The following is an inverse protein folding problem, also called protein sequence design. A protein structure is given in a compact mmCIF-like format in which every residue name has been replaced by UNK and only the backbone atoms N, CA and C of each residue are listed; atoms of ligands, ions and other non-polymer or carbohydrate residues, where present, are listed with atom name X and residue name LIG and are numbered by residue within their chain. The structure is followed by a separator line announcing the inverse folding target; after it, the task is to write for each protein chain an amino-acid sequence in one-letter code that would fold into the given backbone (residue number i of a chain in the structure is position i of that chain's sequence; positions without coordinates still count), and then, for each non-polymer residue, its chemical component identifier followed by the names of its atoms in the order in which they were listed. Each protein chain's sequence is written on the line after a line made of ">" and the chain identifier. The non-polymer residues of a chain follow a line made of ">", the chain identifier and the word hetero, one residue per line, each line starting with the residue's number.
data_IF_193976481347
#
_entry.id   IF_193976481347
#
_cell.length_a   1.000
_cell.length_b   1.000
_cell.length_c   1.000
_cell.angle_alpha   90.00
_cell.angle_beta   90.00
_cell.angle_gamma   90.00
#
_symmetry.space_group_name_H-M   'P 1'
#
loop_
_entity.id
_entity.type
_entity.pdbx_description
1 polymer ?
#
# COMPACT_ATOMS: atom_id res chain seq x y z
N UNK A 1 -61.92 9.34 -20.03
CA UNK A 1 -62.34 7.94 -21.31
C UNK A 1 -61.62 7.67 -21.99
N UNK A 2 -62.15 6.10 -22.21
CA UNK A 2 -61.40 4.98 -23.29
C UNK A 2 -60.26 4.73 -23.18
N UNK A 3 -59.38 3.94 -22.61
CA UNK A 3 -59.87 2.46 -22.92
C UNK A 3 -59.25 1.72 -24.54
N UNK A 4 -58.74 0.50 -24.03
CA UNK A 4 -58.19 -0.37 -25.06
C UNK A 4 -57.66 -0.36 -26.21
N UNK A 5 -56.43 -1.45 -26.08
CA UNK A 5 -56.63 -2.74 -26.15
C UNK A 5 -55.75 -3.36 -27.06
N UNK A 6 -54.70 -4.79 -26.73
CA UNK A 6 -54.83 -5.57 -26.95
C UNK A 6 -53.82 -6.44 -27.98
N UNK A 7 -53.25 -7.18 -27.52
CA UNK A 7 -52.92 -8.77 -28.21
C UNK A 7 -51.69 -8.49 -29.69
N UNK A 8 -50.74 -9.71 -29.66
CA UNK A 8 -50.67 -10.51 -29.49
C UNK A 8 -49.33 -10.92 -29.90
N UNK A 9 -48.48 -11.92 -29.31
CA UNK A 9 -48.46 -13.15 -29.03
C UNK A 9 -47.45 -13.56 -30.59
N UNK A 10 -46.06 -14.18 -30.44
CA UNK A 10 -45.86 -15.51 -30.94
C UNK A 10 -44.43 -15.66 -30.46
N UNK A 11 -44.64 -16.43 -29.43
CA UNK A 11 -43.69 -17.65 -28.84
C UNK A 11 -42.76 -18.75 -30.42
N UNK A 12 -41.60 -18.29 -30.33
CA UNK A 12 -40.67 -19.48 -30.97
C UNK A 12 -39.67 -19.88 -30.49
N UNK A 13 -39.24 -21.01 -30.06
CA UNK A 13 -38.77 -21.74 -29.79
C UNK A 13 -37.44 -22.12 -30.86
N UNK A 14 -36.06 -21.59 -30.31
CA UNK A 14 -35.37 -22.63 -31.38
C UNK A 14 -34.14 -22.99 -30.37
N UNK A 15 -34.61 -24.06 -30.07
CA UNK A 15 -33.57 -24.47 -29.40
C UNK A 15 -32.10 -25.14 -30.17
N UNK A 16 -31.28 -24.13 -30.16
CA UNK A 16 -29.78 -24.83 -31.30
C UNK A 16 -28.28 -25.03 -29.73
N UNK A 17 -28.33 -26.22 -29.26
CA UNK A 17 -27.26 -27.48 -29.13
C UNK A 17 -26.41 -27.15 -29.36
N UNK A 18 -25.03 -25.99 -29.32
CA UNK A 18 -23.67 -26.07 -29.71
C UNK A 18 -23.01 -26.80 -28.80
N UNK A 19 -22.28 -28.31 -28.33
CA UNK A 19 -21.66 -28.43 -27.27
C UNK A 19 -20.12 -28.37 -28.18
N UNK A 20 -19.37 -27.08 -27.86
CA UNK A 20 -18.01 -27.43 -28.09
C UNK A 20 -16.97 -27.99 -27.11
N UNK A 21 -17.00 -29.40 -27.15
CA UNK A 21 -15.55 -29.87 -26.79
C UNK A 21 -14.34 -29.03 -26.91
N UNK A 22 -13.93 -28.05 -25.89
CA UNK A 22 -12.68 -27.73 -25.85
C UNK A 22 -11.84 -29.00 -24.68
N UNK A 23 -11.55 -29.78 -25.14
CA UNK A 23 -10.53 -30.80 -24.52
C UNK A 23 -9.79 -30.31 -26.03
N UNK A 24 -8.44 -29.40 -24.94
CA UNK A 24 -7.03 -29.44 -25.11
C UNK A 24 -6.37 -28.99 -24.62
N UNK A 25 -5.07 -29.64 -24.10
CA UNK A 25 -3.57 -29.56 -23.88
C UNK A 25 -3.54 -28.68 -22.70
N UNK A 26 -3.60 -28.83 -21.74
CA UNK A 26 -2.18 -28.13 -20.35
C UNK A 26 -1.34 -29.60 -20.83
N UNK A 27 -0.53 -29.00 -20.60
CA UNK A 27 1.24 -29.97 -20.78
C UNK A 27 1.14 -30.59 -19.34
N UNK A 28 0.78 -32.11 -18.77
CA UNK A 28 1.50 -32.62 -17.79
C UNK A 28 2.42 -32.10 -16.86
N UNK A 29 2.19 -31.94 -15.88
CA UNK A 29 3.13 -31.43 -15.01
C UNK A 29 4.05 -32.71 -14.55
N UNK A 30 5.39 -32.81 -14.54
CA UNK A 30 5.98 -33.97 -14.12
C UNK A 30 5.84 -34.30 -12.98
N UNK A 31 5.77 -35.48 -12.53
CA UNK A 31 5.41 -36.20 -11.26
C UNK A 31 6.94 -35.77 -10.53
N UNK A 32 6.26 -34.66 -9.73
CA UNK A 32 7.96 -34.80 -8.79
C UNK A 32 8.10 -36.02 -7.49
N UNK A 33 8.89 -37.06 -7.75
CA UNK A 33 9.76 -37.42 -7.26
C UNK A 33 9.47 -37.48 -6.08
N UNK A 34 8.48 -38.04 -4.94
CA UNK A 34 9.17 -37.73 -3.45
C UNK A 34 10.40 -38.36 -3.10
N UNK A 35 11.68 -37.63 -2.86
CA UNK A 35 12.81 -37.87 -2.42
C UNK A 35 14.01 -36.48 -2.53
N UNK A 36 13.62 -35.84 -2.80
CA UNK A 36 14.38 -34.52 -3.12
C UNK A 36 14.36 -33.60 -1.55
N UNK A 37 15.27 -34.12 -0.57
CA UNK A 37 14.89 -32.78 0.41
C UNK A 37 15.70 -31.64 0.04
N UNK A 38 14.78 -30.75 -0.19
CA UNK A 38 14.98 -29.00 -0.47
C UNK A 38 16.58 -28.87 0.62
N UNK A 39 17.63 -28.25 -0.02
CA UNK A 39 18.47 -28.23 0.23
C UNK A 39 18.53 -27.32 0.61
N UNK A 40 18.81 -26.77 1.84
CA UNK A 40 18.39 -25.26 2.92
C UNK A 40 19.50 -24.52 2.31
N UNK A 41 19.60 -23.56 1.73
CA UNK A 41 20.66 -22.62 1.48
C UNK A 41 21.67 -22.28 2.79
N UNK A 42 22.59 -22.52 2.37
CA UNK A 42 23.79 -22.39 4.20
C UNK A 42 23.64 -20.98 4.48
N UNK A 43 23.79 -20.90 5.93
CA UNK A 43 23.20 -20.14 6.16
C UNK A 43 24.89 -19.31 6.11
N UNK A 44 25.06 -17.65 5.91
CA UNK A 44 25.90 -17.51 6.65
C UNK A 44 26.80 -17.19 8.17
N UNK A 45 27.83 -16.99 8.28
CA UNK A 45 28.42 -17.70 9.77
C UNK A 45 28.06 -15.59 10.29
N UNK A 46 26.81 -16.15 11.39
CA UNK A 46 26.34 -14.56 11.69
C UNK A 46 24.90 -14.02 11.31
N UNK A 47 24.65 -14.94 10.47
CA UNK A 47 22.96 -14.65 9.90
C UNK A 47 21.85 -15.03 11.16
N UNK A 48 20.98 -14.31 11.41
CA UNK A 48 19.93 -14.77 12.19
C UNK A 48 18.97 -15.44 11.80
N UNK A 49 18.56 -15.61 10.33
CA UNK A 49 17.47 -15.99 9.33
C UNK A 49 17.57 -16.51 7.65
N UNK A 50 16.99 -16.89 7.49
CA UNK A 50 16.97 -16.94 6.02
C UNK A 50 16.26 -15.82 4.90
N UNK A 51 17.45 -15.15 4.19
CA UNK A 51 16.95 -13.91 3.25
C UNK A 51 15.78 -14.72 2.45
N UNK A 52 14.72 -13.36 2.15
CA UNK A 52 13.73 -13.76 1.19
C UNK A 52 14.25 -12.94 0.02
N UNK A 53 14.04 -13.61 -1.53
CA UNK A 53 14.32 -13.22 -2.68
C UNK A 53 13.01 -12.42 -3.15
N UNK A 54 13.48 -11.03 -3.47
CA UNK A 54 12.13 -9.95 -4.08
C UNK A 54 13.26 -8.75 -4.76
N UNK A 55 12.47 -8.78 -6.05
CA UNK A 55 11.89 -7.94 -7.21
C UNK A 55 10.83 -7.73 -7.59
N UNK A 56 11.06 -6.08 -7.65
CA UNK A 56 9.95 -5.72 -8.08
C UNK A 56 10.14 -4.78 -9.11
N UNK A 57 9.70 -4.84 -10.38
CA UNK A 57 10.15 -4.26 -11.75
C UNK A 57 8.86 -2.73 -11.61
N UNK A 58 9.93 -1.75 -11.84
CA UNK A 58 9.01 -0.62 -12.67
C UNK A 58 8.66 -0.37 -13.74
N UNK A 59 7.34 0.14 -14.19
CA UNK A 59 7.06 0.07 -15.51
C UNK A 59 8.52 1.04 -16.39
N UNK A 60 8.50 0.47 -17.64
CA UNK A 60 9.82 0.41 -18.54
C UNK A 60 9.40 2.67 -18.41
N UNK A 61 8.69 2.86 -18.68
CA UNK A 61 8.29 4.40 -18.42
C UNK A 61 9.04 4.89 -17.65
N UNK A 62 8.73 4.54 -16.54
CA UNK A 62 9.29 5.34 -15.38
C UNK A 62 10.74 5.64 -16.05
N UNK A 63 10.95 7.02 -15.07
CA UNK A 63 12.36 7.61 -15.15
C UNK A 63 12.89 8.05 -13.77
N UNK A 64 14.15 8.18 -13.47
CA UNK A 64 14.19 8.86 -12.44
C UNK A 64 14.03 8.25 -11.02
N UNK A 65 13.53 7.03 -10.89
CA UNK A 65 13.16 6.15 -9.82
C UNK A 65 14.48 6.13 -8.78
N UNK A 66 13.90 6.23 -7.30
CA UNK A 66 14.86 5.97 -5.99
C UNK A 66 15.04 4.89 -5.80
N UNK A 67 15.83 4.47 -4.64
CA UNK A 67 15.81 2.91 -4.22
C UNK A 67 14.70 2.64 -3.39
N UNK A 68 14.31 1.74 -3.42
CA UNK A 68 13.07 1.39 -3.03
C UNK A 68 13.55 0.73 -1.06
N UNK A 69 13.50 1.87 -0.87
CA UNK A 69 14.01 1.66 0.67
C UNK A 69 13.22 1.81 1.81
N UNK A 70 13.13 1.21 3.38
CA UNK A 70 12.55 2.35 4.36
C UNK A 70 13.71 2.67 4.91
N UNK A 71 13.25 3.67 5.26
CA UNK A 71 13.93 4.73 6.05
C UNK A 71 14.00 4.90 7.83
N UNK A 72 15.16 3.66 8.22
CA UNK A 72 14.97 3.36 9.79
C UNK A 72 16.18 3.16 10.05
N UNK A 73 17.12 4.59 10.18
CA UNK A 73 18.30 5.03 10.90
C UNK A 73 18.32 4.44 12.60
N UNK A 74 17.22 3.97 13.09
CA UNK A 74 17.17 3.92 14.32
C UNK A 74 16.66 2.40 14.77
N UNK A 75 16.55 1.46 13.68
CA UNK A 75 16.10 0.46 13.88
C UNK A 75 14.85 0.10 14.86
N UNK A 76 13.80 0.92 14.33
CA UNK A 76 12.32 1.14 15.22
C UNK A 76 11.79 0.19 14.51
N UNK A 77 12.02 -0.72 13.71
CA UNK A 77 11.01 -2.12 12.94
C UNK A 77 11.77 -3.31 13.76
N UNK A 78 12.98 -3.42 14.42
CA UNK A 78 13.53 -4.52 15.12
C UNK A 78 12.33 -5.02 15.43
N UNK A 79 11.36 -5.24 16.19
CA UNK A 79 10.89 -5.88 16.98
C UNK A 79 9.92 -6.23 16.12
N UNK A 80 9.20 -5.86 14.89
CA UNK A 80 8.56 -6.67 13.94
C UNK A 80 8.60 -7.01 12.79
N UNK A 81 10.39 -6.68 12.63
CA UNK A 81 11.05 -8.15 11.86
C UNK A 81 11.42 -9.09 12.81
N UNK A 82 12.09 -8.92 13.97
CA UNK A 82 12.52 -10.53 14.22
C UNK A 82 10.83 -11.57 14.60
N UNK A 83 9.61 -10.81 15.19
CA UNK A 83 8.35 -11.29 14.63
C UNK A 83 8.06 -11.72 13.59
N UNK A 84 8.35 -11.34 12.62
CA UNK A 84 8.40 -11.88 11.16
C UNK A 84 9.53 -13.40 11.04
N UNK A 85 10.69 -12.85 11.46
CA UNK A 85 11.46 -14.10 11.60
C UNK A 85 11.13 -15.27 12.56
N UNK A 86 10.80 -15.10 13.26
CA UNK A 86 10.25 -16.18 14.60
C UNK A 86 8.80 -16.97 13.80
N UNK A 87 7.95 -16.41 13.33
CA UNK A 87 7.17 -16.82 12.12
C UNK A 87 7.76 -17.38 11.15
N UNK A 88 8.58 -17.31 10.17
CA UNK A 88 8.90 -17.77 9.19
C UNK A 88 10.02 -19.25 9.45
N UNK A 89 10.36 -18.73 10.52
CA UNK A 89 11.19 -20.29 11.16
C UNK A 89 10.76 -21.00 11.68
N UNK A 90 9.17 -21.09 11.91
CA UNK A 90 8.66 -21.81 12.62
C UNK A 90 8.99 -21.80 14.73
N UNK A 91 9.24 -20.89 14.84
CA UNK A 91 9.87 -20.64 16.34
C UNK A 91 8.42 -19.70 16.88
N UNK A 92 7.54 -19.64 16.42
CA UNK A 92 6.10 -18.45 16.34
C UNK A 92 5.13 -19.16 15.68
N UNK A 93 4.28 -19.77 16.20
CA UNK A 93 2.58 -19.96 15.59
C UNK A 93 1.57 -18.52 15.48
N UNK A 94 1.94 -17.20 16.30
CA UNK A 94 1.27 -16.16 16.63
C UNK A 94 0.95 -15.54 15.41
N UNK A 95 0.45 -14.95 14.86
CA UNK A 95 0.02 -14.19 14.06
C UNK A 95 0.74 -12.97 14.44
N UNK A 96 1.24 -12.05 13.13
CA UNK A 96 1.57 -10.84 13.10
C UNK A 96 0.86 -10.28 12.63
N UNK A 97 0.35 -9.12 13.56
CA UNK A 97 -0.97 -7.85 13.19
C UNK A 97 -0.15 -6.91 12.36
N UNK A 98 -0.33 -6.45 11.33
CA UNK A 98 0.06 -5.28 10.82
C UNK A 98 -1.33 -4.27 10.27
N UNK A 99 -1.44 -3.00 10.61
CA UNK A 99 -3.00 -2.09 10.81
C UNK A 99 -2.39 -1.13 10.25
N UNK A 100 -3.01 -0.67 8.81
CA UNK A 100 -2.98 -0.02 7.91
C UNK A 100 -3.92 1.40 8.00
N UNK A 101 -3.40 2.21 8.45
CA UNK A 101 -4.63 3.32 8.16
C UNK A 101 -4.33 4.60 7.26
N UNK A 102 -5.12 5.09 6.56
CA UNK A 102 -4.80 6.17 5.94
C UNK A 102 -6.57 6.85 4.72
N UNK A 103 -6.17 7.18 4.07
CA UNK A 103 -7.20 7.83 3.24
C UNK A 103 -7.81 7.35 2.24
N UNK A 104 -8.01 7.91 1.08
CA UNK A 104 -8.94 7.03 -0.30
C UNK A 104 -7.95 6.11 -0.82
N UNK A 105 -6.90 6.19 -1.02
CA UNK A 105 -5.85 5.56 -1.37
C UNK A 105 -5.72 3.97 -0.79
N UNK A 106 -5.70 3.88 0.67
CA UNK A 106 -5.94 2.83 1.52
C UNK A 106 -6.98 1.98 1.45
N UNK A 107 -8.72 3.07 1.28
CA UNK A 107 -10.02 2.93 1.32
C UNK A 107 -10.53 1.73 -0.05
N UNK A 108 -9.46 2.03 -0.99
CA UNK A 108 -9.70 1.46 -2.20
C UNK A 108 -9.09 0.08 -2.05
N UNK A 109 -8.40 -0.23 -0.94
CA UNK A 109 -8.35 -2.05 -0.26
C UNK A 109 -7.34 -2.39 -1.03
N UNK A 110 -7.09 -2.27 -2.54
CA UNK A 110 -5.98 -3.34 -3.59
C UNK A 110 -4.56 -2.83 -2.60
N UNK A 111 -4.27 -1.45 -2.83
CA UNK A 111 -2.67 -1.80 -2.05
C UNK A 111 -2.71 -2.14 -0.98
N UNK A 112 -3.36 -2.15 0.18
CA UNK A 112 -3.02 -2.83 1.28
C UNK A 112 -3.01 -3.97 1.36
N UNK A 113 -4.40 -4.75 0.55
CA UNK A 113 -4.30 -5.97 0.48
C UNK A 113 -3.57 -6.52 -0.48
N UNK A 114 -2.76 -6.29 -1.06
CA UNK A 114 -1.62 -6.57 -2.32
C UNK A 114 -0.08 -6.61 -1.13
N UNK A 115 0.11 -5.43 -0.48
CA UNK A 115 1.30 -5.99 0.55
C UNK A 115 0.93 -6.97 1.93
N UNK A 116 -0.23 -7.13 1.86
CA UNK A 116 -0.52 -7.68 2.72
C UNK A 116 -0.93 -9.49 2.40
N UNK A 117 -1.09 -9.35 1.40
CA UNK A 117 -1.41 -10.94 0.56
C UNK A 117 0.26 -11.50 0.71
N UNK A 118 1.21 -10.66 -0.29
CA UNK A 118 2.08 -11.04 -0.32
C UNK A 118 3.33 -11.45 0.61
N UNK A 119 3.16 -10.85 2.13
CA UNK A 119 3.98 -10.63 3.17
C UNK A 119 2.98 -12.10 4.16
N UNK A 120 1.66 -12.05 3.77
CA UNK A 120 1.03 -13.47 3.89
C UNK A 120 1.84 -14.69 3.91
N UNK A 121 1.96 -14.39 2.03
CA UNK A 121 2.48 -15.91 1.19
C UNK A 121 4.16 -16.34 1.41
N UNK A 122 4.56 -14.90 2.26
CA UNK A 122 6.44 -15.00 2.69
C UNK A 122 6.22 -15.76 3.97
N UNK A 123 5.68 -14.87 4.73
CA UNK A 123 6.09 -15.48 6.11
C UNK A 123 4.72 -16.51 7.01
N UNK A 124 3.54 -16.78 5.83
CA UNK A 124 2.58 -17.29 6.76
C UNK A 124 1.92 -16.59 7.34
N UNK A 125 1.67 -16.88 8.94
CA UNK A 125 1.37 -16.10 9.91
C UNK A 125 1.18 -14.61 10.09
N UNK A 126 0.77 -14.00 9.04
CA UNK A 126 0.54 -12.33 8.86
C UNK A 126 -0.91 -12.03 8.75
N UNK A 127 -1.58 -11.33 9.41
CA UNK A 127 -2.70 -10.24 9.20
C UNK A 127 -2.70 -8.88 8.84
N UNK A 128 -3.04 -8.87 7.89
CA UNK A 128 -2.66 -7.10 7.56
C UNK A 128 -4.39 -6.50 7.16
N UNK A 129 -4.41 -5.56 8.12
CA UNK A 129 -5.75 -4.85 7.91
C UNK A 129 -5.67 -3.60 7.56
N UNK A 130 -6.32 -3.23 6.87
CA UNK A 130 -6.36 -1.80 5.74
C UNK A 130 -8.32 -0.78 6.91
N UNK A 131 -7.74 -0.45 6.84
CA UNK A 131 -8.33 0.92 8.01
C UNK A 131 -8.82 2.64 6.95
N UNK A 132 -9.24 2.69 5.85
CA UNK A 132 -8.85 3.47 4.63
C UNK A 132 -10.61 4.30 4.57
N UNK A 133 -10.60 5.63 4.59
CA UNK A 133 -11.55 6.93 5.30
C UNK A 133 -11.49 8.13 3.86
N UNK A 134 -12.02 7.72 3.08
CA UNK A 134 -12.53 8.63 1.67
C UNK A 134 -12.12 10.12 2.39
N UNK A 135 -11.14 10.93 1.46
CA UNK A 135 -10.89 12.48 2.26
C UNK A 135 -10.41 12.48 3.42
N UNK A 136 -9.95 11.19 4.09
CA UNK A 136 -9.48 11.30 5.49
C UNK A 136 -7.83 12.10 5.21
N UNK A 137 -7.66 12.93 6.28
CA UNK A 137 -6.08 13.70 6.85
C UNK A 137 -5.96 13.00 8.17
N UNK A 138 -5.18 13.41 8.90
CA UNK A 138 -4.55 12.75 10.44
C UNK A 138 -5.73 13.30 11.41
N UNK A 139 -5.78 14.30 11.08
CA UNK A 139 -7.66 15.04 11.94
C UNK A 139 -8.19 14.14 12.09
N UNK A 140 -8.85 13.36 10.90
CA UNK A 140 -9.60 12.69 11.02
C UNK A 140 -9.33 10.98 11.48
N UNK A 141 -8.25 10.77 11.78
CA UNK A 141 -7.87 9.56 12.45
C UNK A 141 -7.91 9.87 14.16
N UNK A 142 -7.61 11.27 14.57
CA UNK A 142 -7.35 11.99 15.56
C UNK A 142 -8.83 12.17 16.48
N UNK A 143 -9.95 11.21 16.04
CA UNK A 143 -10.73 10.79 16.94
C UNK A 143 -11.00 9.26 17.84
N UNK A 144 -11.80 9.47 19.09
CA UNK A 144 -11.41 8.58 20.23
C UNK A 144 -11.72 7.02 20.05
N UNK A 145 -12.74 7.35 19.31
CA UNK A 145 -13.70 5.68 18.40
C UNK A 145 -12.75 5.35 17.40
N UNK A 146 -11.63 6.24 16.85
CA UNK A 146 -10.98 5.24 15.66
C UNK A 146 -9.44 4.68 16.12
N UNK A 147 -8.67 5.66 17.28
CA UNK A 147 -8.12 4.99 18.36
C UNK A 147 -8.63 4.10 18.88
N UNK A 148 -9.50 3.42 19.70
CA UNK A 148 -10.35 2.39 20.46
C UNK A 148 -10.06 0.94 19.27
N UNK A 149 -10.60 1.54 18.10
CA UNK A 149 -10.73 0.78 16.97
C UNK A 149 -9.62 0.16 16.71
N UNK A 150 -8.68 0.90 16.34
CA UNK A 150 -6.73 0.78 15.73
C UNK A 150 -7.00 0.09 17.21
N UNK A 151 -6.82 0.28 18.17
CA UNK A 151 -6.02 -0.57 19.56
C UNK A 151 -6.73 -1.97 19.45
N UNK A 152 -7.87 -2.32 19.24
CA UNK A 152 -8.78 -3.46 19.68
C UNK A 152 -8.11 -4.56 18.42
N UNK A 153 -7.61 -3.74 17.19
CA UNK A 153 -6.94 -5.01 16.88
C UNK A 153 -5.54 -5.47 16.98
N UNK A 154 -4.86 -4.59 18.03
CA UNK A 154 -3.97 -4.84 19.16
C UNK A 154 -2.39 -5.50 18.25
N UNK A 155 -2.27 -4.34 16.96
CA UNK A 155 -0.98 -4.15 16.11
C UNK A 155 0.02 -3.94 16.75
N UNK A 156 1.35 -4.90 15.61
CA UNK A 156 2.52 -5.08 16.36
C UNK A 156 3.34 -4.53 14.76
N UNK A 157 2.56 -3.32 14.35
CA UNK A 157 3.02 -2.53 13.42
C UNK A 157 1.95 -1.62 12.79
N UNK A 158 2.38 -0.06 13.08
CA UNK A 158 1.46 0.77 12.32
C UNK A 158 1.48 1.26 11.00
N UNK A 159 1.18 1.37 10.08
CA UNK A 159 1.36 1.93 8.68
C UNK A 159 0.34 3.04 8.70
N UNK A 160 0.53 4.24 8.66
CA UNK A 160 0.41 5.41 8.23
C UNK A 160 0.79 6.26 6.80
N UNK A 161 -0.73 6.23 6.02
CA UNK A 161 -1.02 6.70 4.53
C UNK A 161 -1.72 8.04 4.39
N UNK A 162 -0.85 9.32 5.06
CA UNK A 162 -1.43 10.70 4.70
C UNK A 162 -0.99 11.43 4.21
N UNK A 163 -1.43 13.12 3.48
CA UNK A 163 -0.27 13.68 3.13
C UNK A 163 -1.43 14.04 1.72
N UNK A 164 -1.94 13.37 1.09
CA UNK A 164 -2.57 13.40 -0.43
C UNK A 164 -3.92 14.51 -0.09
N UNK A 165 -4.55 13.99 0.85
CA UNK A 165 -5.76 15.11 1.21
C UNK A 165 -5.65 16.48 2.15
N UNK A 166 -4.53 16.15 2.78
CA UNK A 166 -3.28 17.80 3.16
C UNK A 166 -3.08 18.39 2.04
N UNK A 167 -2.37 18.02 1.20
CA UNK A 167 -1.50 18.81 0.12
C UNK A 167 -3.10 19.43 -0.65
N UNK A 168 -3.96 19.00 -0.85
CA UNK A 168 -4.85 19.57 -2.29
C UNK A 168 -5.79 20.25 -1.67
N UNK A 169 -5.04 21.04 -0.07
CA UNK A 169 -5.82 21.78 0.65
C UNK A 169 -5.40 23.05 0.25
N UNK A 170 -5.64 24.11 -0.92
CA UNK A 170 -5.44 25.04 -1.54
C UNK A 170 -4.51 26.15 -0.65
N UNK A 171 -4.90 25.96 0.64
CA UNK A 171 -4.19 27.15 2.10
C UNK A 171 -3.63 26.01 2.47
N UNK A 172 -2.55 24.84 2.35
CA UNK A 172 -1.54 23.70 3.01
C UNK A 172 -0.85 24.65 3.72
N UNK A 173 -0.75 24.41 4.47
CA UNK A 173 0.47 25.10 5.75
C UNK A 173 0.94 23.84 6.37
N UNK A 174 2.28 24.10 6.43
CA UNK A 174 3.15 22.63 6.86
C UNK A 174 2.97 22.45 8.64
N UNK A 175 3.24 24.03 9.05
CA UNK A 175 3.29 23.84 10.52
C UNK A 175 1.48 23.37 10.99
N UNK A 176 0.88 23.23 10.20
CA UNK A 176 -0.69 22.81 10.10
C UNK A 176 -0.83 20.89 10.28
N UNK A 177 -0.17 20.96 9.31
CA UNK A 177 -0.31 19.52 9.02
C UNK A 177 1.06 18.94 9.75
N UNK A 178 1.81 19.33 10.66
CA UNK A 178 2.88 18.85 11.23
C UNK A 178 2.23 18.78 12.66
N UNK A 179 1.33 19.91 13.14
CA UNK A 179 0.69 19.32 14.31
C UNK A 179 -0.68 18.39 14.21
N UNK A 180 -1.55 18.50 13.23
CA UNK A 180 -2.31 16.91 12.95
C UNK A 180 -1.83 15.83 12.97
N UNK A 181 -0.33 15.86 12.64
CA UNK A 181 0.17 14.58 12.68
C UNK A 181 1.00 14.48 14.38
N UNK A 182 1.22 15.58 15.07
CA UNK A 182 1.75 15.49 16.16
C UNK A 182 0.32 15.01 17.24
N UNK A 183 -1.16 15.48 17.10
CA UNK A 183 -2.23 15.20 17.63
C UNK A 183 -2.72 13.79 17.38
N UNK A 184 -2.52 12.98 16.14
CA UNK A 184 -2.71 11.53 16.05
C UNK A 184 -1.77 10.66 16.27
N UNK A 185 -0.04 11.18 16.39
CA UNK A 185 0.73 10.37 17.22
C UNK A 185 0.64 10.09 18.73
N UNK A 186 -0.05 11.55 19.22
CA UNK A 186 -0.07 11.57 20.93
C UNK A 186 -1.23 10.76 20.99
N UNK A 187 -2.33 10.24 20.24
CA UNK A 187 -3.66 9.61 20.86
C UNK A 187 -2.87 8.26 20.64
N UNK A 188 -2.09 7.84 19.33
CA UNK A 188 -1.64 6.68 19.10
C UNK A 188 -0.64 5.67 20.33
N UNK A 189 -0.22 6.92 20.81
CA UNK A 189 0.94 6.57 21.74
C UNK A 189 0.31 5.97 22.81
N UNK A 190 -0.47 6.90 23.33
CA UNK A 190 -1.32 6.75 24.41
C UNK A 190 -2.04 4.95 24.75
N UNK A 191 -2.73 4.90 23.66
CA UNK A 191 -3.44 3.81 23.47
C UNK A 191 -2.54 2.62 23.08
N UNK A 192 -1.11 2.78 22.47
CA UNK A 192 -0.19 1.67 21.67
C UNK A 192 1.25 2.15 21.49
N UNK A 193 1.47 2.41 23.03
CA UNK A 193 2.87 3.08 23.45
C UNK A 193 4.06 2.71 22.65
N UNK A 194 3.88 1.32 22.58
CA UNK A 194 5.39 0.53 21.90
C UNK A 194 5.31 -0.39 20.09
N UNK A 195 3.93 0.47 19.78
CA UNK A 195 3.75 -0.32 18.46
C UNK A 195 4.82 0.63 17.36
N UNK A 196 5.69 -0.15 16.37
CA UNK A 196 6.62 0.60 15.75
C UNK A 196 5.10 1.22 14.54
N UNK A 197 5.56 2.47 14.04
CA UNK A 197 4.95 3.19 13.10
C UNK A 197 6.05 3.63 12.11
N UNK A 198 5.24 3.10 11.10
CA UNK A 198 5.43 3.63 9.75
C UNK A 198 5.03 4.19 9.02
N UNK A 199 5.49 5.69 8.60
CA UNK A 199 5.26 6.76 7.82
C UNK A 199 5.28 6.43 6.39
N UNK A 200 4.01 6.78 5.20
CA UNK A 200 4.02 6.56 3.73
C UNK A 200 3.91 8.07 3.19
N UNK A 201 5.02 8.29 2.52
CA UNK A 201 4.52 9.80 1.68
C UNK A 201 3.63 9.38 0.66
N UNK A 202 2.76 10.45 0.18
CA UNK A 202 1.63 10.38 -0.67
C UNK A 202 2.57 9.87 -2.33
N UNK A 203 1.72 9.37 -3.15
CA UNK A 203 2.27 8.96 -4.21
C UNK A 203 2.33 9.97 -5.24
N UNK A 204 2.21 11.58 -5.02
CA UNK A 204 1.67 12.18 -5.91
C UNK A 204 0.49 12.19 -6.58
N UNK A 205 0.23 13.23 -6.93
CA UNK A 205 -1.59 13.88 -7.53
C UNK A 205 -0.82 15.25 -8.07
N UNK A 206 -2.41 15.35 -9.23
CA UNK A 206 -2.75 16.67 -10.20
C UNK A 206 -3.60 17.41 -9.28
N UNK A 207 -3.60 18.83 -9.74
CA UNK A 207 -5.08 19.47 -8.91
C UNK A 207 -5.37 19.67 -9.85
N UNK A 208 -7.14 20.46 -10.20
CA UNK A 208 -7.84 20.53 -11.27
C UNK A 208 -8.24 22.12 -11.13
N UNK A 209 -7.85 23.03 -12.90
CA UNK A 209 -8.49 23.63 -12.71
C UNK A 209 -10.30 23.97 -13.81
N UNK A 210 -10.81 24.84 -13.40
CA UNK A 210 -12.02 25.79 -14.14
C UNK A 210 -11.69 26.14 -15.07
N UNK A 211 -11.54 25.72 -16.48
CA UNK A 211 -11.59 27.06 -17.35
C UNK A 211 -13.16 27.44 -17.68
N UNK A 212 -13.03 29.03 -18.21
CA UNK A 212 -14.15 29.02 -19.06
C UNK A 212 -15.01 28.40 -19.64
N UNK A 213 -14.78 27.66 -20.16
CA UNK A 213 -15.26 26.72 -21.69
C UNK A 213 -15.92 25.54 -20.64
N UNK A 214 -15.75 24.98 -19.50
CA UNK A 214 -16.17 23.60 -18.90
C UNK A 214 -15.09 22.54 -18.84
N UNK A 215 -13.95 23.06 -19.55
CA UNK A 215 -12.75 22.23 -19.24
C UNK A 215 -12.03 22.13 -18.43
N UNK A 216 -11.56 20.82 -17.93
CA UNK A 216 -10.70 20.72 -17.02
C UNK A 216 -9.12 21.10 -17.43
N UNK A 217 -8.66 21.08 -16.89
CA UNK A 217 -6.83 21.73 -16.95
C UNK A 217 -6.20 20.56 -15.47
N UNK A 218 -4.94 20.21 -15.92
CA UNK A 218 -4.41 19.88 -14.68
C UNK A 218 -2.84 20.15 -14.56
N UNK A 219 -2.69 20.48 -13.50
CA UNK A 219 -1.43 20.77 -13.25
C UNK A 219 -0.97 19.82 -11.85
N UNK A 220 0.66 19.46 -11.85
CA UNK A 220 1.32 18.89 -10.84
C UNK A 220 0.72 19.49 -9.68
N UNK A 221 0.62 18.75 -8.55
CA UNK A 221 0.36 19.69 -7.02
C UNK A 221 1.44 19.89 -6.41
N UNK A 222 1.55 21.37 -6.54
CA UNK A 222 3.21 22.12 -5.95
C UNK A 222 3.05 21.60 -4.29
N UNK A 223 2.01 21.22 -3.96
CA UNK A 223 2.02 21.52 -2.32
C UNK A 223 2.78 19.98 -1.85
N UNK A 224 2.30 18.80 -2.19
CA UNK A 224 2.88 17.53 -2.59
C UNK A 224 3.86 17.51 -1.78
N UNK A 225 5.59 18.06 -2.92
CA UNK A 225 6.72 18.23 -1.98
C UNK A 225 6.98 18.28 -0.79
N UNK A 226 6.02 19.69 -0.21
CA UNK A 226 5.89 20.45 0.70
C UNK A 226 5.50 19.33 1.48
N UNK A 227 4.27 18.52 1.97
CA UNK A 227 4.02 17.63 2.70
C UNK A 227 4.89 16.68 2.61
N UNK A 228 5.09 16.12 1.62
CA UNK A 228 6.36 14.78 1.65
C UNK A 228 7.82 15.50 2.82
N UNK A 229 8.02 16.76 2.06
CA UNK A 229 9.04 17.42 3.38
C UNK A 229 8.85 17.54 4.82
N UNK A 230 7.28 17.79 5.49
CA UNK A 230 6.54 17.84 6.48
C UNK A 230 6.65 16.71 6.95
N UNK A 231 6.19 15.13 6.05
CA UNK A 231 6.28 13.93 7.14
C UNK A 231 7.32 13.90 7.34
N UNK A 232 8.58 14.46 6.42
CA UNK A 232 9.90 13.62 6.96
C UNK A 232 10.63 14.31 7.61
N UNK A 233 10.46 15.58 8.33
CA UNK A 233 10.76 16.43 9.38
C UNK A 233 9.76 16.09 10.38
N UNK A 234 8.64 15.67 10.31
CA UNK A 234 7.65 14.95 11.74
C UNK A 234 8.56 13.41 11.85
N UNK A 235 9.29 12.67 10.92
CA UNK A 235 9.62 11.63 11.38
C UNK A 235 10.91 11.37 12.24
N UNK A 236 11.66 12.31 11.75
CA UNK A 236 13.14 12.53 12.22
C UNK A 236 12.54 13.01 13.42
N UNK A 237 11.57 14.02 14.28
CA UNK A 237 11.43 14.58 15.79
C UNK A 237 10.98 13.61 15.96
N UNK A 238 10.40 12.44 15.85
CA UNK A 238 9.82 12.09 16.55
C UNK A 238 10.49 10.26 16.47
N UNK A 239 11.43 10.32 15.82
CA UNK A 239 11.96 9.01 15.62
C UNK A 239 10.90 7.82 14.90
N UNK A 240 10.26 8.34 14.20
CA UNK A 240 9.93 7.04 12.99
C UNK A 240 10.01 6.68 11.81
N UNK A 241 9.98 5.63 11.18
CA UNK A 241 10.28 5.51 10.66
C UNK A 241 9.51 5.63 8.60
N UNK A 242 10.31 5.99 7.80
CA UNK A 242 9.33 6.48 6.30
C UNK A 242 10.09 5.48 5.49
N UNK A 243 8.55 5.40 4.57
CA UNK A 243 8.73 4.74 3.68
C UNK A 243 8.40 6.01 2.15
N UNK A 244 9.55 6.82 1.51
CA UNK A 244 9.22 7.73 0.32
C UNK A 244 8.93 7.29 -0.44
N UNK A 245 7.46 6.85 -0.76
CA UNK A 245 6.86 6.72 -1.85
C UNK A 245 7.15 7.47 -3.11
N UNK A 246 6.97 8.50 -2.51
CA UNK A 246 7.21 10.11 -3.86
C UNK A 246 8.09 9.90 -4.15
N UNK A 247 9.58 10.20 -3.33
CA UNK A 247 11.20 10.25 -4.49
C UNK A 247 11.32 8.66 -4.54
N UNK A 248 11.00 7.77 -4.44
CA UNK A 248 10.83 6.14 -4.78
C UNK A 248 10.62 6.34 -6.36
N UNK A 249 8.97 7.38 -6.72
CA UNK A 249 8.46 6.92 -7.85
C UNK A 249 9.07 7.86 -8.85
N UNK A 250 10.43 9.26 -8.23
CA UNK A 250 10.66 10.03 -9.17
C UNK A 250 10.40 11.53 -8.49
N UNK A 251 10.21 11.65 -7.26
CA UNK A 251 9.92 13.16 -6.33
C UNK A 251 9.19 14.30 -7.46
N UNK A 252 9.49 15.15 -7.45
CA UNK A 252 9.30 16.55 -7.46
C UNK A 252 9.08 16.56 -9.12
N UNK A 253 10.15 16.19 -9.80
CA UNK A 253 10.39 16.03 -11.05
C UNK A 253 9.78 15.04 -12.16
N UNK A 254 9.20 13.82 -11.61
CA UNK A 254 8.69 12.66 -12.36
C UNK A 254 7.64 11.94 -11.61
N UNK A 255 7.44 11.81 -10.26
CA UNK A 255 6.80 10.98 -9.83
C UNK A 255 5.08 11.15 -10.58
N UNK A 256 4.26 12.12 -10.69
CA UNK A 256 3.25 12.29 -11.40
C UNK A 256 3.55 12.20 -12.93
N UNK A 257 4.27 12.30 -13.51
CA UNK A 257 4.46 11.96 -14.92
C UNK A 257 4.42 10.96 -15.05
N UNK A 258 5.35 9.72 -14.18
CA UNK A 258 5.93 8.77 -14.37
C UNK A 258 4.45 7.55 -14.15
N UNK A 259 3.71 8.01 -13.06
CA UNK A 259 2.48 7.31 -13.09
C UNK A 259 1.37 7.88 -14.27
N UNK A 260 1.30 9.34 -14.85
CA UNK A 260 0.58 9.16 -15.90
C UNK A 260 0.93 8.76 -17.03
N UNK A 261 2.17 8.64 -17.51
CA UNK A 261 2.86 8.26 -18.56
C UNK A 261 2.87 6.00 -18.71
N UNK A 262 2.58 6.16 -17.48
CA UNK A 262 2.67 4.52 -17.70
C UNK A 262 0.93 3.93 -17.48
N UNK A 263 0.17 4.87 -17.67
CA UNK A 263 -1.61 4.77 -17.78
C UNK A 263 -2.15 4.40 -16.47
N UNK A 264 -1.35 4.46 -15.31
CA UNK A 264 -1.83 3.96 -14.28
C UNK A 264 -2.53 5.17 -13.53
N UNK A 265 -3.06 6.18 -13.65
CA UNK A 265 -3.99 6.94 -13.11
C UNK A 265 -5.24 7.00 -13.15
N UNK A 266 -6.30 7.39 -12.50
CA UNK A 266 -7.55 7.00 -13.04
C UNK A 266 -7.51 8.94 -13.65
N UNK A 267 -8.73 9.07 -14.76
CA UNK A 267 -9.12 10.15 -15.19
C UNK A 267 -9.36 11.86 -13.82
N UNK A 268 -9.38 11.43 -12.66
CA UNK A 268 -9.28 12.49 -11.63
C UNK A 268 -7.67 12.69 -11.01
N UNK A 269 -6.87 12.17 -11.61
CA UNK A 269 -5.43 12.60 -11.92
C UNK A 269 -4.97 12.55 -10.33
N UNK A 270 -6.00 12.03 -9.31
CA UNK A 270 -5.50 11.57 -7.71
C UNK A 270 -5.39 10.18 -7.69
N UNK A 271 -6.33 9.45 -8.02
CA UNK A 271 -6.86 8.30 -7.38
C UNK A 271 -5.80 7.41 -8.78
N UNK A 272 -5.47 6.08 -8.73
CA UNK A 272 -4.74 5.06 -9.40
C UNK A 272 -5.70 4.02 -10.02
N UNK A 273 -5.91 3.34 -10.95
CA UNK A 273 -6.17 2.28 -11.53
C UNK A 273 -5.45 1.07 -10.78
N UNK A 274 -6.22 0.31 -10.66
CA UNK A 274 -6.11 -1.35 -9.75
C UNK A 274 -4.39 -1.77 -9.96
N UNK A 275 -3.85 -1.43 -11.36
CA UNK A 275 -2.44 -1.49 -11.73
C UNK A 275 -1.89 -0.53 -10.90
N UNK A 276 -2.00 0.22 -10.87
CA UNK A 276 -0.86 1.34 -9.89
C UNK A 276 -1.51 1.28 -8.86
N UNK A 277 -2.54 0.61 -7.90
CA UNK A 277 -2.27 0.63 -6.63
C UNK A 277 -1.80 -0.75 -6.05
N UNK A 278 -1.58 -1.89 -7.23
CA UNK A 278 -1.03 -3.53 -7.24
C UNK A 278 0.55 -2.93 -6.87
N UNK A 279 1.03 -1.74 -7.76
CA UNK A 279 2.60 -1.94 -8.08
C UNK A 279 2.93 -0.91 -6.52
N UNK A 280 2.32 -0.33 -5.85
CA UNK A 280 2.47 0.34 -4.72
C UNK A 280 2.42 -0.36 -3.78
N UNK A 281 1.75 -1.65 -3.96
CA UNK A 281 1.48 -2.73 -2.45
C UNK A 281 2.98 -3.51 -2.82
N UNK A 282 3.20 -3.78 -3.99
CA UNK A 282 4.38 -4.89 -4.43
C UNK A 282 5.63 -3.89 -3.76
N UNK A 283 5.74 -2.67 -3.79
CA UNK A 283 6.85 -1.89 -3.38
C UNK A 283 6.87 -1.92 -2.11
N UNK A 284 6.24 -1.39 -1.15
CA UNK A 284 5.94 -1.39 0.37
C UNK A 284 6.44 -2.96 0.74
N UNK A 285 5.93 -3.46 -0.09
CA UNK A 285 5.69 -5.25 0.31
C UNK A 285 7.66 -4.96 -0.08
N UNK A 286 8.09 -5.13 -1.10
CA UNK A 286 9.77 -4.70 -1.36
C UNK A 286 10.89 -4.53 -0.78
N UNK A 287 9.95 -3.29 0.11
CA UNK A 287 10.92 -2.34 0.91
C UNK A 287 11.10 -3.34 1.96
N UNK A 288 9.41 -3.79 2.67
CA UNK A 288 9.58 -4.22 3.96
C UNK A 288 10.36 -5.61 3.74
N UNK A 289 10.70 -6.75 2.60
CA UNK A 289 11.56 -7.72 2.67
C UNK A 289 12.63 -7.41 2.41
N UNK A 290 13.20 -5.92 2.36
CA UNK A 290 14.43 -5.59 2.15
C UNK A 290 15.34 -5.39 3.61
N UNK A 291 14.23 -4.62 4.33
CA UNK A 291 14.78 -4.21 5.47
C UNK A 291 14.43 -5.85 6.67
N UNK A 292 13.57 -6.38 6.23
CA UNK A 292 13.75 -8.09 6.86
C UNK A 292 15.29 -8.73 6.36
N UNK A 293 15.46 -8.62 4.65
CA UNK A 293 17.03 -9.06 4.76
C UNK A 293 17.85 -8.40 5.22
N UNK A 294 18.06 -7.28 5.54
CA UNK A 294 18.83 -6.39 6.48
C UNK A 294 19.23 -7.06 7.74
N UNK A 295 17.64 -7.02 7.81
CA UNK A 295 17.98 -7.80 9.90
C UNK A 295 18.39 -8.80 10.04
N UNK A 296 18.24 -9.91 9.01
CA UNK A 296 18.33 -11.04 9.10
C UNK A 296 19.70 -11.34 8.77
N UNK A 297 20.75 -11.03 8.28
CA UNK A 297 21.83 -10.97 7.36
C UNK A 297 23.21 -10.60 8.86
N UNK A 298 22.93 -9.50 9.51
CA UNK A 298 23.45 -9.11 10.74
C UNK A 298 23.18 -9.58 12.32
#
# INVERSE_FOLDING_TARGET
>A
MRLNKRLGGLLLLFSGIFSVQAQDLLPACPRMDKGTKACKPMREPGSLGDTVSVKVTFPVVFRGVGRNEIIDSLGVLTPILERLRLVQNGSSEDTVRIVHIGDSHIRGHIFPRTTGARLTETFGAVSYTDMGVNGATCLTFSHPDRIAAIADLKPELLVLSFGTNESHNRKYNSNVHYRQMEELLGLLRDSLPNVPILLTTPPGSYESFRQRRRRRTYAVNPRTVTAVNTIHDFARRHKLVVWDMYNIVGGSLRACKNWMDAGLMRPDHVHYLPEGYTLQGELLYEAIIKAYNEYVSH
#
